data_IF_268633811391
#
_entry.id   IF_268633811391
#
_cell.length_a   1.000
_cell.length_b   1.000
_cell.length_c   1.000
_cell.angle_alpha   90.00
_cell.angle_beta   90.00
_cell.angle_gamma   90.00
#
_symmetry.space_group_name_H-M   'P 1'
#
loop_
_entity.id
_entity.type
_entity.pdbx_description
1 polymer ?
#
# COMPACT_ATOMS: atom_id res chain seq x y z
N UNK A 1 27.28 -5.92 44.84
CA UNK A 1 26.49 -4.95 43.39
C UNK A 1 25.94 -4.14 44.22
N UNK A 2 26.91 -3.02 44.09
CA UNK A 2 26.24 -1.42 44.71
C UNK A 2 25.42 -1.27 43.66
N UNK A 3 23.85 -0.02 44.11
CA UNK A 3 22.69 -0.16 43.72
C UNK A 3 23.38 0.93 41.90
N UNK A 4 24.31 1.68 42.02
CA UNK A 4 24.57 2.56 40.97
C UNK A 4 25.45 1.07 39.91
N UNK A 5 26.13 0.35 40.48
CA UNK A 5 26.40 -0.93 39.47
C UNK A 5 25.19 -1.24 38.88
N UNK A 6 24.06 -1.57 39.58
CA UNK A 6 23.12 -2.18 38.93
C UNK A 6 22.15 -1.45 37.83
N UNK A 7 22.68 0.11 38.10
CA UNK A 7 21.80 0.63 36.38
C UNK A 7 23.20 0.70 35.38
N UNK A 8 24.45 0.97 35.75
CA UNK A 8 25.26 0.65 34.87
C UNK A 8 25.07 -0.66 34.02
N UNK A 9 25.07 -2.24 34.62
CA UNK A 9 24.67 -3.11 34.23
C UNK A 9 23.10 -3.34 33.31
N UNK A 10 22.15 -2.76 33.70
CA UNK A 10 20.81 -2.13 33.17
C UNK A 10 21.10 -1.73 31.99
N UNK A 11 21.79 -0.51 32.09
CA UNK A 11 21.91 -0.01 30.23
C UNK A 11 23.19 -0.81 29.27
N UNK A 12 23.73 -1.63 30.10
CA UNK A 12 24.42 -2.25 28.75
C UNK A 12 23.84 -4.11 28.57
N UNK A 13 22.90 -4.29 29.03
CA UNK A 13 21.76 -5.30 29.11
C UNK A 13 20.70 -4.47 27.77
N UNK A 14 20.40 -3.33 27.58
CA UNK A 14 19.33 -2.88 26.41
C UNK A 14 19.77 -2.38 25.95
N UNK A 15 21.86 -2.22 25.74
CA UNK A 15 22.26 -1.67 25.00
C UNK A 15 22.56 -3.45 24.15
N UNK A 16 22.96 -4.40 24.95
CA UNK A 16 23.39 -5.09 23.73
C UNK A 16 21.67 -6.06 23.01
N UNK A 17 20.40 -5.88 23.92
CA UNK A 17 19.04 -6.16 23.74
C UNK A 17 19.12 -5.42 22.27
N UNK A 18 18.79 -3.87 22.45
CA UNK A 18 19.20 -3.15 21.18
C UNK A 18 19.49 -3.93 19.84
N UNK A 19 20.74 -4.02 20.19
CA UNK A 19 21.64 -4.21 18.96
C UNK A 19 20.85 -5.73 18.76
N UNK A 20 20.84 -6.87 19.08
CA UNK A 20 20.35 -7.73 18.72
C UNK A 20 18.77 -7.57 17.83
N UNK A 21 18.82 -6.39 18.15
CA UNK A 21 16.66 -6.63 17.69
C UNK A 21 16.97 -6.32 16.05
N UNK A 22 15.93 -6.78 15.51
CA UNK A 22 15.78 -7.51 13.75
C UNK A 22 14.76 -5.62 13.68
N UNK A 23 13.84 -5.30 14.20
CA UNK A 23 12.54 -4.51 14.34
C UNK A 23 13.30 -3.20 14.46
N UNK A 24 12.66 -2.17 13.14
CA UNK A 24 13.03 -1.09 13.28
C UNK A 24 12.78 0.32 14.47
N UNK A 25 11.34 -0.48 14.66
CA UNK A 25 10.95 0.50 15.85
C UNK A 25 10.50 0.14 17.49
N UNK A 26 10.77 -1.21 17.53
CA UNK A 26 11.23 -1.45 19.00
C UNK A 26 12.51 -1.14 19.65
N UNK A 27 13.77 -1.64 18.32
CA UNK A 27 14.94 -1.30 18.56
C UNK A 27 15.40 0.77 19.06
N UNK A 28 14.53 1.29 18.21
CA UNK A 28 15.17 2.68 18.56
C UNK A 28 14.66 3.39 20.32
N UNK A 29 13.33 2.67 20.79
CA UNK A 29 12.88 2.56 21.62
C UNK A 29 13.96 2.56 22.59
N UNK A 30 14.11 1.04 22.50
CA UNK A 30 15.27 0.47 23.66
C UNK A 30 16.29 0.50 23.03
N UNK A 31 16.93 1.47 22.64
CA UNK A 31 18.22 2.52 22.71
C UNK A 31 17.80 3.71 23.08
N UNK A 32 16.70 4.71 23.46
CA UNK A 32 16.56 5.49 23.88
C UNK A 32 16.76 5.45 25.42
N UNK A 33 15.29 3.83 25.93
CA UNK A 33 15.72 3.81 26.95
C UNK A 33 17.55 3.48 27.85
N UNK A 34 18.16 2.95 27.17
CA UNK A 34 19.18 2.31 27.08
C UNK A 34 19.96 3.54 27.64
N UNK A 35 20.32 4.56 26.56
CA UNK A 35 20.95 6.01 26.61
C UNK A 35 20.41 6.73 28.24
N UNK A 36 19.51 6.65 28.22
CA UNK A 36 18.88 7.45 29.70
C UNK A 36 19.51 6.75 30.83
N UNK A 37 18.77 5.31 30.63
CA UNK A 37 20.12 4.37 31.78
C UNK A 37 21.47 4.83 31.75
N UNK A 38 22.34 4.79 30.91
CA UNK A 38 23.51 5.08 30.62
C UNK A 38 23.92 6.04 30.63
N UNK A 39 23.18 7.47 30.41
CA UNK A 39 23.58 8.33 31.23
C UNK A 39 23.19 9.05 32.56
N UNK A 40 22.46 8.40 32.94
CA UNK A 40 22.10 8.29 34.52
C UNK A 40 23.59 7.72 35.52
N UNK A 41 23.85 6.67 34.95
CA UNK A 41 24.93 5.93 35.10
C UNK A 41 26.30 6.58 35.30
N UNK A 42 26.62 7.26 33.72
CA UNK A 42 27.45 8.35 33.82
C UNK A 42 27.69 9.38 34.59
N UNK A 43 26.47 9.90 35.23
CA UNK A 43 26.25 11.29 35.86
C UNK A 43 26.80 10.71 37.32
N UNK A 44 26.29 9.86 37.41
CA UNK A 44 26.61 8.49 39.10
C UNK A 44 27.92 8.65 39.47
N UNK A 45 29.04 8.34 37.97
CA UNK A 45 29.70 8.02 38.55
C UNK A 45 31.04 9.01 37.92
N UNK A 46 30.29 10.20 37.72
CA UNK A 46 31.20 11.61 37.48
C UNK A 46 31.86 11.65 36.06
N UNK A 47 31.72 10.18 35.13
CA UNK A 47 32.28 10.08 33.61
C UNK A 47 31.51 10.92 32.58
N UNK A 48 32.21 11.99 32.45
CA UNK A 48 31.85 13.15 31.30
C UNK A 48 31.61 12.34 29.49
N UNK A 49 32.60 11.86 29.69
CA UNK A 49 32.87 11.29 28.28
C UNK A 49 31.26 9.64 27.67
N UNK A 50 31.09 9.35 29.17
CA UNK A 50 29.85 8.35 28.93
C UNK A 50 28.77 9.50 28.81
N UNK A 51 28.38 10.50 29.37
CA UNK A 51 26.99 11.08 29.32
C UNK A 51 27.08 12.08 27.52
N UNK A 52 28.31 12.41 27.63
CA UNK A 52 28.65 13.22 26.23
C UNK A 52 27.91 12.32 25.28
N UNK A 53 28.76 10.70 24.68
CA UNK A 53 28.67 9.80 23.69
C UNK A 53 26.98 9.34 24.03
N UNK A 54 26.26 9.38 24.64
CA UNK A 54 24.67 8.88 25.02
C UNK A 54 23.85 10.15 24.95
N UNK A 55 24.33 11.31 24.88
CA UNK A 55 23.40 12.31 24.71
C UNK A 55 23.52 13.11 23.33
N UNK A 56 24.43 12.70 22.71
CA UNK A 56 24.60 12.61 20.92
C UNK A 56 23.83 11.53 20.30
N UNK A 57 23.63 10.78 21.11
CA UNK A 57 22.89 9.18 20.65
C UNK A 57 21.45 9.31 20.49
N UNK A 58 20.86 10.50 21.64
CA UNK A 58 19.72 10.59 21.95
C UNK A 58 18.79 10.84 20.99
N UNK A 59 18.91 12.16 20.02
CA UNK A 59 18.97 12.95 19.30
C UNK A 59 19.02 12.02 17.63
N UNK A 60 19.44 11.08 17.73
CA UNK A 60 19.85 10.64 16.09
C UNK A 60 18.71 9.46 16.19
N UNK A 61 18.61 8.86 17.30
CA UNK A 61 17.42 7.93 17.98
C UNK A 61 16.46 8.00 17.75
N UNK A 62 15.97 9.44 18.28
CA UNK A 62 14.43 10.17 18.41
C UNK A 62 14.30 10.29 17.18
N UNK A 63 15.15 11.11 16.26
CA UNK A 63 14.90 11.46 14.90
C UNK A 63 14.50 10.14 13.74
N UNK A 64 14.95 9.28 14.00
CA UNK A 64 14.87 8.35 12.98
C UNK A 64 13.82 7.12 13.65
N UNK A 65 13.76 7.23 15.29
CA UNK A 65 11.97 6.87 15.07
C UNK A 65 10.80 7.69 14.87
N UNK A 66 10.63 8.85 14.60
CA UNK A 66 9.90 9.61 14.30
C UNK A 66 10.07 9.29 12.98
N UNK A 67 11.28 9.73 11.63
CA UNK A 67 10.69 9.01 11.02
C UNK A 67 10.19 7.79 10.37
N UNK A 68 10.40 6.75 10.89
CA UNK A 68 9.78 5.05 11.22
C UNK A 68 8.28 5.40 11.56
N UNK A 69 7.95 6.09 12.31
CA UNK A 69 6.61 5.91 12.91
C UNK A 69 5.60 6.95 12.06
N UNK A 70 6.28 7.91 11.19
CA UNK A 70 5.90 8.75 10.53
C UNK A 70 5.17 8.73 9.02
N UNK A 71 6.02 7.15 9.09
CA UNK A 71 6.37 6.54 7.39
C UNK A 71 4.96 5.35 7.70
N UNK A 72 5.04 5.30 8.74
CA UNK A 72 3.86 3.90 8.98
C UNK A 72 1.93 4.54 9.11
N UNK A 73 2.51 5.85 9.84
CA UNK A 73 0.85 6.52 9.67
C UNK A 73 0.46 7.42 8.57
N UNK A 74 1.91 7.68 7.77
CA UNK A 74 1.32 8.28 6.45
C UNK A 74 0.67 6.48 5.56
N UNK A 75 1.31 5.35 5.38
CA UNK A 75 0.53 4.44 5.23
C UNK A 75 -0.62 4.08 5.59
N UNK A 76 -1.04 4.33 6.98
CA UNK A 76 -2.27 3.43 7.28
C UNK A 76 -3.73 5.00 6.97
N UNK A 77 -2.85 5.83 6.88
CA UNK A 77 -3.78 7.12 6.56
C UNK A 77 -4.34 7.02 5.08
N UNK A 78 -3.17 6.65 4.22
CA UNK A 78 -3.40 6.42 2.84
C UNK A 78 -4.26 5.30 2.72
N UNK A 79 -4.24 4.21 3.63
CA UNK A 79 -5.26 2.88 3.38
C UNK A 79 -6.49 3.31 3.70
N UNK A 80 -6.81 4.15 4.94
CA UNK A 80 -8.02 4.89 5.75
C UNK A 80 -8.89 5.65 5.34
N UNK A 81 -8.08 7.14 3.90
CA UNK A 81 -8.68 7.91 3.68
C UNK A 81 -8.77 7.87 1.49
N UNK A 82 -9.92 8.10 1.14
CA UNK A 82 -10.05 8.02 -0.37
C UNK A 82 -8.63 8.86 -0.71
N UNK A 83 -7.75 8.03 -1.18
CA UNK A 83 -6.33 8.40 -2.15
C UNK A 83 -6.84 9.16 -2.76
N UNK A 84 -6.56 10.69 -3.05
CA UNK A 84 -6.67 11.70 -4.46
C UNK A 84 -6.08 10.79 -5.54
N UNK A 85 -6.89 10.25 -6.30
CA UNK A 85 -5.68 9.73 -7.88
C UNK A 85 -5.60 10.57 -8.29
N UNK A 86 -5.14 12.15 -7.91
CA UNK A 86 -5.32 13.80 -8.88
C UNK A 86 -3.48 13.19 -8.73
N UNK A 87 -2.75 12.57 -8.05
CA UNK A 87 -1.66 12.78 -8.35
C UNK A 87 -1.14 11.76 -9.65
N UNK A 88 -1.83 10.54 -9.64
CA UNK A 88 -1.59 10.02 -10.64
C UNK A 88 -2.19 10.41 -12.23
N UNK A 89 -2.62 11.79 -12.53
CA UNK A 89 -2.79 12.21 -13.35
C UNK A 89 -1.59 13.47 -13.92
N UNK A 90 -0.43 12.77 -12.67
CA UNK A 90 1.14 12.83 -13.48
C UNK A 90 1.37 11.86 -14.19
N UNK A 91 1.03 10.99 -14.21
CA UNK A 91 1.84 9.72 -14.56
C UNK A 91 1.01 8.74 -16.02
N UNK A 92 1.82 7.95 -16.85
CA UNK A 92 0.96 7.70 -17.61
C UNK A 92 0.60 8.44 -18.67
N UNK A 93 -0.38 8.26 -20.13
CA UNK A 93 -0.30 9.04 -21.14
C UNK A 93 -2.16 9.24 -20.96
N UNK A 94 -2.23 10.38 -21.14
CA UNK A 94 -3.60 10.32 -21.22
C UNK A 94 -4.51 10.36 -22.91
N UNK A 95 -5.19 9.12 -23.29
CA UNK A 95 -6.20 9.03 -24.70
C UNK A 95 -7.29 9.31 -24.46
N UNK A 96 -7.73 9.68 -25.42
CA UNK A 96 -9.20 9.85 -26.10
C UNK A 96 -10.20 8.60 -26.83
N UNK A 97 -11.12 8.55 -26.05
CA UNK A 97 -12.20 7.52 -26.85
C UNK A 97 -13.59 8.08 -27.14
N UNK A 98 -13.90 6.93 -28.24
CA UNK A 98 -15.18 7.24 -28.55
C UNK A 98 -16.45 6.67 -28.38
N UNK A 99 -17.57 7.11 -28.16
CA UNK A 99 -18.75 6.33 -27.95
C UNK A 99 -18.73 4.70 -28.45
N UNK A 100 -18.81 4.14 -28.21
CA UNK A 100 -18.78 2.64 -28.57
C UNK A 100 -17.46 1.97 -28.93
N UNK A 101 -16.40 2.35 -28.84
CA UNK A 101 -15.17 2.07 -28.89
C UNK A 101 -14.70 1.16 -27.70
N UNK A 102 -14.50 -0.58 -28.03
CA UNK A 102 -14.25 -1.03 -27.07
C UNK A 102 -12.43 -1.32 -26.95
N UNK A 103 -12.52 -0.83 -25.73
CA UNK A 103 -10.71 -0.73 -25.30
C UNK A 103 -9.80 -1.84 -24.75
N UNK A 104 -10.54 -3.14 -24.84
CA UNK A 104 -10.11 -4.55 -24.51
C UNK A 104 -11.51 -5.03 -24.48
N UNK A 105 -11.01 -6.93 -24.46
CA UNK A 105 -12.33 -7.54 -24.69
C UNK A 105 -11.26 -9.02 -23.30
N UNK A 106 -12.86 -9.45 -22.75
CA UNK A 106 -12.19 -10.52 -21.31
C UNK A 106 -11.15 -11.81 -22.57
N UNK A 107 -9.81 -11.92 -21.92
CA UNK A 107 -9.36 -12.69 -21.92
C UNK A 107 -8.14 -12.47 -22.99
N UNK A 108 -8.12 -11.20 -23.36
CA UNK A 108 -6.94 -10.29 -24.35
C UNK A 108 -5.84 -10.51 -22.92
N UNK A 109 -4.35 -10.29 -23.78
CA UNK A 109 -3.27 -9.96 -22.99
C UNK A 109 -3.47 -8.76 -22.30
N UNK A 110 -2.68 -8.51 -20.99
CA UNK A 110 -3.58 -7.66 -19.98
C UNK A 110 -1.64 -7.10 -19.84
N UNK A 111 -1.51 -5.82 -20.52
CA UNK A 111 -0.54 -5.10 -20.01
C UNK A 111 -0.10 -3.61 -19.90
N UNK A 112 -1.60 -3.23 -19.52
CA UNK A 112 -1.91 -1.57 -19.01
C UNK A 112 -3.33 -1.65 -17.97
N UNK A 113 -3.40 -0.56 -17.23
CA UNK A 113 -4.87 -0.38 -16.78
C UNK A 113 -5.50 1.31 -16.79
N UNK A 114 -6.07 1.52 -17.30
CA UNK A 114 -6.77 2.71 -16.71
C UNK A 114 -7.70 3.43 -15.67
N UNK A 115 -7.01 5.15 -15.99
CA UNK A 115 -7.42 5.65 -14.96
C UNK A 115 -8.72 6.86 -16.19
N UNK A 116 -9.81 6.52 -15.38
CA UNK A 116 -11.10 7.53 -16.30
C UNK A 116 -11.11 8.58 -15.91
N UNK A 117 -10.71 9.34 -16.87
CA UNK A 117 -10.37 11.22 -16.76
C UNK A 117 -12.21 11.45 -16.80
N UNK A 118 -12.40 11.16 -18.21
CA UNK A 118 -14.34 11.55 -18.18
C UNK A 118 -14.98 10.73 -19.45
N UNK A 119 -16.08 10.81 -19.46
CA UNK A 119 -17.26 10.04 -20.39
C UNK A 119 -17.60 8.56 -19.69
N UNK A 120 -17.69 8.19 -20.26
CA UNK A 120 -18.99 6.88 -19.62
C UNK A 120 -18.15 5.51 -19.88
N UNK A 121 -17.59 4.79 -19.12
CA UNK A 121 -17.30 3.20 -19.57
C UNK A 121 -17.99 1.97 -18.72
N UNK A 122 -18.30 1.12 -19.50
CA UNK A 122 -19.01 -0.18 -18.68
C UNK A 122 -17.74 -1.43 -18.94
N UNK A 123 -18.10 -2.24 -17.61
CA UNK A 123 -17.25 -3.84 -17.83
C UNK A 123 -18.98 -4.27 -18.61
N UNK A 124 -18.47 -4.59 -19.69
CA UNK A 124 -19.70 -5.10 -20.69
C UNK A 124 -20.44 -7.13 -19.90
N UNK A 125 -19.74 -7.63 -19.01
CA UNK A 125 -20.11 -8.93 -18.63
C UNK A 125 -21.03 -8.73 -17.26
N UNK A 126 -20.86 -7.96 -16.96
CA UNK A 126 -21.05 -7.70 -15.45
C UNK A 126 -22.54 -6.39 -15.55
N UNK A 127 -21.96 -5.86 -16.69
CA UNK A 127 -22.70 -4.33 -16.32
C UNK A 127 -22.39 -2.75 -15.99
N UNK A 128 -21.38 -3.19 -15.73
CA UNK A 128 -21.19 -2.26 -14.18
C UNK A 128 -20.42 -0.80 -15.08
N UNK A 129 -21.19 -0.09 -14.59
CA UNK A 129 -20.31 1.66 -14.93
C UNK A 129 -19.32 1.64 -14.38
N UNK A 130 -17.95 2.12 -15.12
CA UNK A 130 -16.80 2.52 -14.66
C UNK A 130 -16.99 4.00 -14.57
N UNK A 131 -17.07 4.88 -13.70
CA UNK A 131 -17.03 6.31 -13.64
C UNK A 131 -15.48 7.26 -13.24
N UNK A 132 -15.75 8.74 -13.88
CA UNK A 132 -14.58 8.98 -14.03
C UNK A 132 -13.78 8.88 -11.98
N UNK A 133 -12.25 8.97 -11.95
CA UNK A 133 -11.87 8.81 -10.84
C UNK A 133 -11.24 7.48 -10.74
N UNK A 134 -12.43 6.64 -11.28
CA UNK A 134 -12.19 5.22 -10.91
C UNK A 134 -10.96 4.21 -11.77
N UNK A 135 -10.36 3.50 -11.61
CA UNK A 135 -9.14 2.61 -12.34
C UNK A 135 -9.88 1.38 -12.83
N UNK A 136 -9.73 0.75 -13.96
CA UNK A 136 -9.97 -0.39 -14.69
C UNK A 136 -8.84 -0.83 -15.34
N UNK A 137 -9.17 -2.46 -15.50
CA UNK A 137 -8.42 -3.09 -15.66
C UNK A 137 -6.77 -3.47 -14.98
N UNK A 138 -6.92 -2.98 -13.77
CA UNK A 138 -6.10 -3.29 -12.78
C UNK A 138 -5.95 -4.98 -12.45
N UNK A 139 -6.87 -5.50 -12.39
CA UNK A 139 -7.48 -7.22 -12.42
C UNK A 139 -6.13 -8.21 -13.52
N UNK A 140 -6.36 -7.44 -13.97
CA UNK A 140 -5.52 -7.96 -15.85
C UNK A 140 -3.89 -8.26 -15.15
N UNK A 141 -3.89 -7.41 -14.16
CA UNK A 141 -2.15 -7.50 -13.73
C UNK A 141 -1.55 -8.69 -12.61
N UNK A 142 -3.00 -8.82 -11.78
CA UNK A 142 -3.00 -9.73 -10.96
C UNK A 142 -3.73 -11.08 -11.20
N UNK A 143 -3.99 -10.90 -12.18
CA UNK A 143 -4.55 -12.67 -13.05
C UNK A 143 -3.78 -13.47 -13.49
N UNK A 144 -4.40 -14.75 -13.46
CA UNK A 144 -2.77 -15.72 -14.10
C UNK A 144 -2.99 -15.92 -15.49
N UNK A 145 -0.82 -15.91 -15.97
CA UNK A 145 -1.22 -15.35 -17.30
C UNK A 145 -1.52 -13.66 -17.35
N UNK A 146 -1.36 -12.67 -17.18
CA UNK A 146 -1.80 -11.37 -17.26
C UNK A 146 -2.57 -11.08 -18.27
N UNK A 147 -4.19 -11.73 -18.11
CA UNK A 147 -5.27 -11.88 -19.10
C UNK A 147 -6.73 -11.16 -18.38
N UNK A 148 -7.09 -9.93 -19.53
CA UNK A 148 -8.19 -9.41 -18.76
C UNK A 148 -9.47 -10.21 -18.07
N UNK A 149 -9.90 -9.58 -17.47
CA UNK A 149 -10.87 -10.22 -16.46
C UNK A 149 -12.54 -9.99 -16.91
N UNK A 150 -12.03 -8.76 -18.05
CA UNK A 150 -13.74 -8.72 -18.35
C UNK A 150 -12.95 -7.51 -19.33
N UNK A 151 -14.70 -7.57 -19.89
CA UNK A 151 -14.16 -6.78 -21.51
C UNK A 151 -14.90 -5.13 -21.33
N UNK A 152 -14.17 -4.09 -21.62
CA UNK A 152 -14.04 -2.72 -21.09
C UNK A 152 -14.78 -2.15 -22.43
N UNK A 153 -15.54 -1.20 -22.53
CA UNK A 153 -16.26 -0.16 -23.54
C UNK A 153 -16.52 1.43 -23.33
N UNK A 154 -16.27 1.86 -24.10
CA UNK A 154 -16.85 3.27 -23.72
C UNK A 154 -17.97 3.34 -24.70
N UNK A 155 -18.83 3.50 -23.06
CA UNK A 155 -20.67 4.19 -23.62
C UNK A 155 -20.54 5.70 -23.93
N UNK A 156 -19.98 6.99 -23.46
CA UNK A 156 -19.90 8.05 -23.53
C UNK A 156 -18.16 8.47 -23.74
N UNK A 157 -18.27 9.44 -25.09
CA UNK A 157 -16.75 9.32 -25.84
C UNK A 157 -16.24 10.48 -24.06
N UNK A 158 -15.12 10.00 -24.45
CA UNK A 158 -14.43 10.40 -22.93
C UNK A 158 -12.61 10.75 -22.81
N UNK A 159 -12.15 10.60 -21.65
CA UNK A 159 -10.56 10.58 -21.88
C UNK A 159 -10.06 9.40 -20.89
N UNK A 160 -9.06 8.62 -20.79
CA UNK A 160 -8.63 7.61 -19.58
C UNK A 160 -7.04 7.57 -19.69
N UNK A 161 -6.44 7.58 -18.97
CA UNK A 161 -4.96 7.35 -18.41
C UNK A 161 -4.83 6.38 -18.86
N UNK A 162 -4.04 5.54 -19.38
CA UNK A 162 -3.16 4.80 -19.57
C UNK A 162 -2.02 4.44 -19.29
N UNK A 163 -1.59 3.64 -18.14
CA UNK A 163 -0.56 3.19 -17.31
C UNK A 163 -0.45 1.74 -18.02
N UNK A 164 1.16 1.99 -18.35
CA UNK A 164 1.65 0.32 -18.17
C UNK A 164 1.75 -0.18 -17.27
N UNK A 165 1.76 -1.65 -17.25
CA UNK A 165 1.80 -2.62 -15.71
C UNK A 165 3.34 -2.13 -14.90
N UNK A 166 4.52 -1.86 -16.19
CA UNK A 166 6.09 -1.23 -16.00
C UNK A 166 5.89 0.10 -15.00
N UNK A 167 4.75 0.88 -15.54
CA UNK A 167 5.14 1.91 -14.70
C UNK A 167 4.09 2.03 -13.45
N UNK A 168 3.07 0.76 -13.20
CA UNK A 168 2.49 0.93 -12.04
C UNK A 168 3.18 0.24 -10.80
N UNK A 169 4.15 -0.94 -11.44
CA UNK A 169 5.26 -1.50 -10.66
C UNK A 169 6.15 -0.41 -9.99
N UNK A 170 6.58 0.51 -10.86
CA UNK A 170 7.40 1.03 -10.66
C UNK A 170 6.91 2.33 -9.83
N UNK A 171 5.71 3.02 -9.80
CA UNK A 171 5.05 3.60 -8.84
C UNK A 171 4.70 2.82 -7.39
N UNK A 172 4.56 1.54 -7.35
CA UNK A 172 4.56 0.84 -6.38
C UNK A 172 5.76 0.81 -5.23
N UNK A 173 7.33 0.41 -5.89
CA UNK A 173 8.41 0.99 -5.12
C UNK A 173 8.50 2.60 -4.75
N UNK A 174 8.10 3.45 -5.75
CA UNK A 174 8.37 4.86 -5.64
C UNK A 174 7.93 5.31 -4.28
N UNK A 175 6.35 4.79 -4.04
CA UNK A 175 5.25 5.15 -3.13
C UNK A 175 4.31 4.11 -2.39
N UNK A 176 4.61 3.82 -1.40
CA UNK A 176 4.66 2.59 -0.45
C UNK A 176 2.87 2.66 -0.58
N UNK A 177 2.55 4.05 -0.17
CA UNK A 177 1.31 4.29 0.05
C UNK A 177 0.43 3.76 -1.32
N UNK A 178 0.67 4.21 -2.06
CA UNK A 178 -0.01 3.78 -3.63
C UNK A 178 -0.13 2.23 -3.29
N UNK A 179 0.94 1.34 -3.27
CA UNK A 179 0.88 0.06 -3.49
C UNK A 179 -0.33 -0.43 -2.06
N UNK A 180 -0.16 0.16 -1.28
CA UNK A 180 -0.82 -0.44 -0.04
C UNK A 180 -2.83 -0.23 -0.35
N UNK A 181 -2.85 0.83 -0.97
CA UNK A 181 -3.99 1.60 -1.84
C UNK A 181 -4.31 0.69 -2.75
N UNK A 182 -3.36 0.34 -3.56
CA UNK A 182 -4.07 -0.13 -4.93
C UNK A 182 -4.17 -2.14 -4.31
N UNK A 183 -3.24 -2.39 -3.79
CA UNK A 183 -4.13 -3.88 -2.82
C UNK A 183 -5.37 -3.80 -2.15
N UNK A 184 -5.62 -2.92 -1.88
CA UNK A 184 -7.09 -2.34 -0.95
C UNK A 184 -7.71 -2.69 -2.30
N UNK A 185 -7.94 -1.65 -3.22
CA UNK A 185 -8.66 -0.89 -4.07
C UNK A 185 -9.41 -2.49 -4.89
N UNK A 186 -7.84 -3.37 -5.45
CA UNK A 186 -8.35 -4.83 -5.81
C UNK A 186 -8.90 -5.84 -4.98
N UNK A 187 -8.55 -5.99 -3.72
CA UNK A 187 -9.16 -7.00 -3.19
C UNK A 187 -10.78 -6.72 -3.00
N UNK A 188 -10.65 -5.51 -2.43
CA UNK A 188 -12.45 -5.07 -2.62
C UNK A 188 -13.04 -5.63 -4.01
N UNK A 189 -12.92 -5.24 -5.13
CA UNK A 189 -12.98 -5.34 -6.57
C UNK A 189 -13.17 -7.24 -6.90
N UNK A 190 -12.02 -7.94 -6.33
CA UNK A 190 -12.22 -9.28 -6.56
C UNK A 190 -12.89 -10.28 -5.40
N UNK A 191 -13.39 -9.61 -4.34
CA UNK A 191 -14.73 -9.91 -3.52
C UNK A 191 -15.72 -9.73 -3.66
N UNK A 192 -15.86 -8.45 -4.75
CA UNK A 192 -17.30 -8.08 -5.31
C UNK A 192 -17.55 -9.14 -6.58
N UNK A 193 -16.80 -8.88 -7.18
CA UNK A 193 -16.76 -9.95 -8.59
C UNK A 193 -16.95 -12.05 -8.19
N UNK A 194 -16.20 -12.13 -6.97
CA UNK A 194 -16.48 -13.40 -6.48
C UNK A 194 -18.38 -13.89 -5.82
N UNK A 195 -18.49 -12.49 -5.02
CA UNK A 195 -19.78 -12.39 -4.90
C UNK A 195 -21.04 -12.51 -5.79
N UNK A 196 -20.78 -12.19 -6.45
CA UNK A 196 -21.21 -11.74 -8.29
C UNK A 196 -21.45 -13.54 -8.70
N UNK A 197 -20.37 -13.59 -8.96
CA UNK A 197 -20.38 -14.92 -9.54
C UNK A 197 -21.07 -16.00 -8.61
N UNK A 198 -21.21 -16.43 -7.29
CA UNK A 198 -21.43 -16.95 -6.19
C UNK A 198 -23.31 -16.97 -6.49
N UNK A 199 -23.57 -15.94 -6.55
CA UNK A 199 -24.98 -15.35 -7.14
C UNK A 199 -25.92 -15.88 -8.43
N UNK A 200 -24.80 -15.31 -9.23
CA UNK A 200 -24.98 -15.98 -10.54
C UNK A 200 -25.41 -17.64 -10.41
N UNK A 201 -24.99 -18.07 -10.06
CA UNK A 201 -24.98 -19.55 -10.35
C UNK A 201 -26.43 -20.62 -9.41
N UNK A 202 -27.07 -19.75 -8.63
CA UNK A 202 -28.35 -20.02 -8.17
C UNK A 202 -29.42 -19.61 -9.07
N UNK A 203 -29.41 -19.40 -9.54
CA UNK A 203 -30.53 -18.96 -10.98
C UNK A 203 -30.19 -19.99 -11.97
N UNK A 204 -30.21 -21.04 -12.43
CA UNK A 204 -30.43 -22.29 -13.54
C UNK A 204 -31.78 -23.05 -13.51
N UNK A 205 -33.07 -23.31 -13.49
CA UNK A 205 -34.11 -23.81 -13.49
C UNK A 205 -34.75 -24.94 -13.48
N UNK A 206 -35.07 -25.42 -11.81
CA UNK A 206 -35.86 -26.68 -11.75
C UNK A 206 -37.02 -26.76 -13.02
N UNK A 207 -37.15 -27.75 -13.91
CA UNK A 207 -38.23 -27.83 -14.83
C UNK A 207 -38.12 -28.51 -16.02
N UNK A 208 -37.36 -29.72 -15.95
CA UNK A 208 -37.49 -30.42 -16.94
C UNK A 208 -38.58 -31.74 -16.38
N UNK A 209 -39.59 -31.39 -17.46
CA UNK A 209 -40.97 -32.69 -17.17
C UNK A 209 -41.19 -32.15 -18.87
N UNK A 210 -41.28 -33.26 -19.54
CA UNK A 210 -42.08 -33.17 -21.29
C UNK A 210 -41.95 -34.67 -21.11
N UNK A 211 -43.05 -35.29 -20.64
CA UNK A 211 -43.25 -36.35 -21.28
C UNK A 211 -44.36 -36.46 -22.92
#
# INVERSE_FOLDING_TARGET
>A
MNWVEAIGYLGTALTVASSAMGTMIPLRIVALCASCAVITYGYLIGSVPVMLTEAIQIPFNAWRLYEMVRLVRETERAASGDLSLDWLKSFGTSRRFRAGEVLFLKGDPAHEMYLIESGRFRIAEHGLDVRPGQIVGELGMLSPGNRRTGSLACVEAGTARCLSYSEVKQLYYQNPEFGFYFLKLTSERLFQSAAEATGAQRTVPAGSDVL
#
